data_IF_378519214982
#
_entry.id   IF_378519214982
#
_cell.length_a   1.000
_cell.length_b   1.000
_cell.length_c   1.000
_cell.angle_alpha   90.00
_cell.angle_beta   90.00
_cell.angle_gamma   90.00
#
_symmetry.space_group_name_H-M   'P 1'
#
loop_
_entity.id
_entity.type
_entity.pdbx_description
1 polymer ?
#
# COMPACT_ATOMS: atom_id res chain seq x y z
N UNK A 1 18.59 7.06 -5.56
CA UNK A 1 17.75 8.30 -4.61
C UNK A 1 15.78 7.83 -4.85
N UNK A 2 15.44 7.73 -3.90
CA UNK A 2 14.55 7.60 -3.69
C UNK A 2 13.50 8.58 -4.51
N UNK A 3 12.01 8.35 -4.72
CA UNK A 3 11.00 9.33 -5.37
C UNK A 3 9.92 9.13 -4.12
N UNK A 4 9.40 10.50 -3.27
CA UNK A 4 7.85 9.93 -2.43
C UNK A 4 7.01 10.88 -2.81
N UNK A 5 6.07 9.89 -2.83
CA UNK A 5 4.41 11.19 -2.93
C UNK A 5 3.48 10.82 -1.67
N UNK A 6 2.44 11.35 -2.18
CA UNK A 6 1.40 11.49 -0.77
C UNK A 6 -0.39 11.23 -1.57
N UNK A 7 -0.46 10.71 -1.16
CA UNK A 7 -2.29 10.85 -1.47
C UNK A 7 -3.21 10.52 -0.15
N UNK A 8 -3.83 11.78 -0.21
CA UNK A 8 -4.90 11.93 1.13
C UNK A 8 -6.48 11.19 0.79
N UNK A 9 -6.87 11.06 1.70
CA UNK A 9 -8.47 10.41 1.07
C UNK A 9 -9.51 10.40 2.37
N UNK A 10 -10.42 10.95 2.14
CA UNK A 10 -11.39 11.22 3.31
C UNK A 10 -12.28 9.68 3.09
N UNK A 11 -12.79 9.95 4.32
CA UNK A 11 -13.69 8.43 4.48
C UNK A 11 -14.55 8.71 5.64
N UNK A 12 -15.93 8.29 5.35
CA UNK A 12 -16.50 8.12 6.73
C UNK A 12 -16.63 7.57 7.85
N UNK A 13 -15.84 6.66 7.62
CA UNK A 13 -14.80 5.53 8.92
C UNK A 13 -14.72 6.18 9.96
N UNK A 14 -14.63 5.73 11.03
CA UNK A 14 -13.54 5.77 11.93
C UNK A 14 -12.43 5.79 12.06
N UNK A 15 -11.76 6.46 12.96
CA UNK A 15 -9.64 5.95 12.35
C UNK A 15 -9.55 4.46 12.62
N UNK A 16 -10.34 3.65 13.43
CA UNK A 16 -9.82 2.04 13.92
C UNK A 16 -10.62 1.66 12.96
N UNK A 17 -12.14 1.72 12.37
CA UNK A 17 -12.34 0.97 11.25
C UNK A 17 -11.57 0.91 10.25
N UNK A 18 -11.07 2.06 9.72
CA UNK A 18 -10.37 2.26 8.45
C UNK A 18 -9.43 1.45 8.43
N UNK A 19 -8.17 1.85 9.63
CA UNK A 19 -7.02 1.58 10.05
C UNK A 19 -7.04 -0.01 9.88
N UNK A 20 -8.41 -0.97 10.04
CA UNK A 20 -8.72 -2.50 10.15
C UNK A 20 -8.78 -2.89 8.72
N UNK A 21 -9.23 -2.29 8.46
CA UNK A 21 -9.72 -2.22 6.58
C UNK A 21 -8.08 -1.97 6.16
N UNK A 22 -7.69 -1.29 6.27
CA UNK A 22 -6.41 -0.91 5.66
C UNK A 22 -5.07 -2.23 5.81
N UNK A 23 -5.18 -2.46 6.76
CA UNK A 23 -4.26 -3.25 7.20
C UNK A 23 -4.89 -4.94 6.99
N UNK A 24 -5.87 -5.08 6.68
CA UNK A 24 -7.03 -6.38 6.17
C UNK A 24 -6.07 -7.05 4.56
N UNK A 25 -5.54 -8.08 4.49
CA UNK A 25 -4.92 -8.92 3.49
C UNK A 25 -5.86 -8.92 2.67
N UNK A 26 -7.03 -9.45 2.67
CA UNK A 26 -8.25 -10.22 1.80
C UNK A 26 -8.80 -8.88 1.26
N UNK A 27 -8.65 -7.42 2.05
CA UNK A 27 -9.76 -6.07 1.71
C UNK A 27 -8.28 -5.81 0.39
N UNK A 28 -7.11 -5.44 0.89
CA UNK A 28 -6.41 -5.38 -0.01
C UNK A 28 -6.13 -6.04 -1.37
N UNK A 29 -6.10 -7.42 -1.43
CA UNK A 29 -6.54 -8.23 -2.67
C UNK A 29 -7.39 -7.80 -3.46
N UNK A 30 -8.84 -7.84 -2.42
CA UNK A 30 -9.92 -7.44 -3.50
C UNK A 30 -9.56 -6.21 -4.00
N UNK A 31 -9.37 -4.73 -3.18
CA UNK A 31 -8.83 -3.59 -3.80
C UNK A 31 -8.19 -3.40 -5.06
N UNK A 32 -7.29 -4.43 -5.29
CA UNK A 32 -6.34 -4.56 -6.43
C UNK A 32 -6.72 -5.76 -7.49
N UNK A 33 -7.85 -6.06 -8.00
CA UNK A 33 -8.17 -7.50 -8.45
C UNK A 33 -8.11 -6.29 -10.02
N UNK A 34 -7.74 -5.51 -10.42
CA UNK A 34 -7.52 -5.08 -11.51
C UNK A 34 -5.99 -5.59 -11.63
N UNK A 35 -5.11 -5.98 -11.10
CA UNK A 35 -3.70 -6.28 -11.52
C UNK A 35 -3.79 -7.69 -11.08
N UNK A 36 -4.62 -8.22 -11.28
CA UNK A 36 -4.58 -9.86 -10.58
C UNK A 36 -3.86 -10.44 -8.75
N UNK A 37 -4.00 -9.64 -8.32
CA UNK A 37 -3.30 -9.50 -7.10
C UNK A 37 -3.31 -10.48 -6.53
N UNK A 38 -2.68 -11.97 -5.95
CA UNK A 38 -3.12 -12.98 -5.02
C UNK A 38 -1.99 -12.66 -4.05
N UNK A 39 -2.10 -13.62 -3.13
CA UNK A 39 -1.10 -13.76 -1.87
C UNK A 39 -0.78 -15.44 -1.87
N UNK A 40 0.79 -15.51 -2.04
CA UNK A 40 1.62 -16.54 -2.52
C UNK A 40 2.40 -16.98 -0.79
N UNK A 41 2.38 -16.22 0.18
CA UNK A 41 2.94 -16.60 1.18
C UNK A 41 3.09 -15.17 2.09
N UNK A 42 3.58 -15.93 3.46
CA UNK A 42 3.05 -15.20 4.85
C UNK A 42 1.30 -15.14 4.90
N UNK A 43 1.20 -13.80 5.33
CA UNK A 43 -0.01 -13.56 6.38
C UNK A 43 -1.05 -13.24 4.83
N UNK A 44 -1.82 -14.57 4.76
CA UNK A 44 -2.63 -14.57 3.22
C UNK A 44 -4.50 -13.89 3.52
N UNK A 45 -4.71 -13.94 4.68
CA UNK A 45 -6.49 -13.55 4.72
C UNK A 45 -6.06 -12.81 6.23
N UNK A 46 -7.05 -11.79 6.58
CA UNK A 46 -7.50 -11.02 7.64
C UNK A 46 -6.52 -10.17 7.86
N UNK A 47 -6.39 -9.52 9.33
CA UNK A 47 -5.70 -7.76 9.44
C UNK A 47 -3.82 -8.80 9.84
N UNK A 48 -3.05 -7.94 8.79
CA UNK A 48 -1.74 -8.34 9.43
C UNK A 48 -1.23 -7.40 10.53
N UNK A 49 -0.30 -8.02 11.14
CA UNK A 49 0.28 -7.45 12.51
C UNK A 49 1.65 -6.79 12.74
N UNK A 50 2.28 -6.24 13.42
CA UNK A 50 3.48 -6.22 13.50
C UNK A 50 4.44 -7.03 13.38
N UNK A 51 5.73 -6.86 12.67
CA UNK A 51 6.49 -8.06 12.30
C UNK A 51 6.11 -8.99 11.42
N UNK A 52 4.99 -8.97 11.24
CA UNK A 52 4.64 -10.01 10.38
C UNK A 52 4.42 -9.59 8.70
N UNK A 53 4.74 -10.66 7.28
CA UNK A 53 4.74 -10.26 6.32
C UNK A 53 3.52 -11.07 5.11
N UNK A 54 3.95 -10.39 4.38
CA UNK A 54 2.51 -11.18 3.11
C UNK A 54 3.38 -11.15 2.07
N UNK A 55 3.74 -11.76 1.18
CA UNK A 55 3.95 -11.99 0.06
C UNK A 55 2.82 -11.98 -0.88
N UNK A 56 3.17 -10.92 -2.15
CA UNK A 56 2.09 -10.67 -3.23
C UNK A 56 2.39 -10.99 -4.73
N UNK A 57 1.64 -11.24 -5.33
CA UNK A 57 1.96 -11.97 -6.79
C UNK A 57 1.08 -10.93 -7.44
N UNK A 58 1.15 -10.81 -8.06
CA UNK A 58 0.04 -9.57 -9.74
C UNK A 58 0.54 -9.18 -10.59
N UNK A 59 -0.18 -8.74 -11.82
CA UNK A 59 0.59 -8.48 -12.71
C UNK A 59 0.79 -6.91 -13.36
N UNK A 60 2.26 -6.47 -13.43
CA UNK A 60 2.25 -4.96 -13.70
C UNK A 60 2.62 -5.13 -15.08
N UNK A 61 2.65 -3.88 -15.95
CA UNK A 61 3.25 -4.03 -17.21
C UNK A 61 3.20 -5.21 -18.02
N UNK A 62 2.00 -5.89 -17.90
CA UNK A 62 2.14 -7.33 -18.70
C UNK A 62 2.87 -8.56 -18.21
N UNK A 63 3.58 -8.30 -16.86
CA UNK A 63 4.45 -9.31 -15.88
C UNK A 63 4.53 -9.12 -14.71
N UNK A 64 4.46 -10.75 -14.60
CA UNK A 64 4.34 -11.12 -13.04
C UNK A 64 5.13 -10.88 -12.27
N UNK A 65 5.08 -10.15 -11.11
CA UNK A 65 5.99 -9.67 -10.37
C UNK A 65 5.52 -10.33 -8.94
N UNK A 66 6.32 -10.33 -7.96
CA UNK A 66 6.01 -11.02 -6.51
C UNK A 66 6.71 -9.60 -5.19
N UNK A 67 6.64 -9.67 -4.82
CA UNK A 67 6.96 -8.57 -3.49
C UNK A 67 6.28 -9.04 -2.27
N UNK A 68 7.76 -9.04 -1.22
CA UNK A 68 7.13 -8.91 0.08
C UNK A 68 7.50 -7.95 0.98
N UNK A 69 6.36 -7.66 1.62
CA UNK A 69 5.87 -6.68 2.63
C UNK A 69 6.25 -7.16 3.90
N UNK A 70 6.52 -6.09 4.87
CA UNK A 70 7.31 -6.47 6.40
C UNK A 70 5.89 -5.05 7.03
N UNK A 71 5.00 -5.34 8.05
CA UNK A 71 4.85 -4.09 8.74
C UNK A 71 5.87 -3.77 9.84
N UNK A 72 6.45 -2.75 9.40
CA UNK A 72 7.79 -2.42 10.26
C UNK A 72 7.56 -1.69 11.58
N UNK A 73 6.58 -0.91 11.51
CA UNK A 73 6.06 0.24 12.31
C UNK A 73 4.33 0.24 12.47
N UNK A 74 4.12 0.26 13.74
CA UNK A 74 2.73 0.22 14.15
C UNK A 74 2.71 0.99 15.32
N UNK A 75 1.06 1.71 15.07
CA UNK A 75 0.91 2.42 16.43
C UNK A 75 -0.71 2.32 16.31
N UNK A 76 -1.84 1.73 16.40
CA UNK A 76 -3.01 1.59 16.57
C UNK A 76 -3.99 2.62 17.07
N UNK A 77 -4.59 2.98 16.86
CA UNK A 77 -5.22 3.64 15.10
C UNK A 77 -4.86 4.06 14.37
N UNK A 78 -3.88 4.57 15.02
CA UNK A 78 -3.25 5.95 14.10
C UNK A 78 -1.85 6.05 12.99
N UNK A 79 -1.13 5.05 13.07
CA UNK A 79 0.01 4.98 12.25
C UNK A 79 -0.05 3.00 11.88
N UNK A 80 0.33 2.84 10.27
CA UNK A 80 1.50 1.37 10.23
C UNK A 80 2.12 1.90 9.16
N UNK A 81 3.23 0.77 8.99
CA UNK A 81 4.25 1.27 7.86
C UNK A 81 4.80 -0.31 7.17
N UNK A 82 4.41 -0.38 6.14
CA UNK A 82 5.24 -1.81 5.31
C UNK A 82 6.26 -1.22 4.54
N UNK A 83 7.32 -2.27 4.15
CA UNK A 83 8.19 -1.95 3.78
C UNK A 83 8.71 -3.00 3.07
N UNK A 84 9.04 -3.21 1.68
CA UNK A 84 9.71 -4.21 0.99
C UNK A 84 10.87 -4.66 1.51
N UNK A 85 10.82 -6.37 1.55
CA UNK A 85 11.93 -6.81 2.15
C UNK A 85 12.68 -7.95 1.20
N UNK A 86 11.61 -7.86 0.02
CA UNK A 86 11.90 -8.79 -0.87
C UNK A 86 10.82 -8.56 -1.94
N UNK A 87 11.64 -7.99 -3.52
CA UNK A 87 11.01 -7.16 -4.66
C UNK A 87 11.65 -6.62 -5.99
N UNK A 88 10.98 -6.33 -6.54
CA UNK A 88 11.14 -5.79 -7.79
C UNK A 88 12.50 -4.16 -7.59
N UNK A 89 11.41 -3.54 -6.67
CA UNK A 89 12.40 -2.38 -5.98
C UNK A 89 13.69 -2.19 -5.66
N UNK A 90 14.40 -1.28 -5.84
CA UNK A 90 15.54 -1.23 -4.38
C UNK A 90 15.33 -1.16 -2.82
N UNK A 91 14.02 -0.31 -2.93
CA UNK A 91 13.56 0.29 -1.75
C UNK A 91 12.16 0.54 -1.72
N UNK A 92 11.15 0.19 -0.81
CA UNK A 92 9.82 0.91 -0.52
C UNK A 92 9.03 0.64 0.45
N UNK A 93 8.56 1.95 0.63
CA UNK A 93 7.65 2.24 2.12
C UNK A 93 6.67 2.55 1.87
N UNK A 94 5.63 2.27 2.44
CA UNK A 94 4.61 3.00 2.61
C UNK A 94 4.10 3.04 4.27
N UNK A 95 3.54 4.22 4.28
CA UNK A 95 3.25 4.87 5.85
C UNK A 95 1.72 4.99 4.96
N UNK A 96 1.10 4.97 6.98
CA UNK A 96 -0.28 5.13 6.46
C UNK A 96 -0.49 6.02 7.34
N UNK A 97 -1.51 6.47 7.55
CA UNK A 97 -2.10 7.72 8.90
C UNK A 97 -3.36 7.68 8.70
N UNK A 98 -3.47 7.62 10.29
CA UNK A 98 -5.16 7.86 10.19
C UNK A 98 -5.66 9.03 11.02
N UNK A 99 -5.80 9.91 10.27
CA UNK A 99 -6.43 11.09 11.42
C UNK A 99 -7.71 11.58 11.51
N UNK A 100 -8.14 11.78 12.52
CA UNK A 100 -10.11 11.72 13.07
C UNK A 100 -10.05 12.90 12.25
N UNK A 101 -11.39 13.06 11.65
CA UNK A 101 -11.93 14.49 11.06
C UNK A 101 -13.34 14.12 11.08
N UNK A 102 -14.00 14.98 12.02
CA UNK A 102 -15.09 15.27 12.19
C UNK A 102 -15.44 13.64 12.87
N UNK A 103 -16.76 12.89 12.05
CA UNK A 103 -17.02 11.37 12.35
C UNK A 103 -16.53 10.29 11.60
N UNK A 104 -15.50 10.95 10.83
CA UNK A 104 -14.93 10.02 9.63
C UNK A 104 -13.53 10.16 9.44
N UNK A 105 -12.67 9.82 9.18
CA UNK A 105 -11.18 9.84 8.97
C UNK A 105 -10.43 10.54 7.76
N UNK A 106 -9.48 11.68 7.78
CA UNK A 106 -8.73 11.54 6.84
C UNK A 106 -7.24 10.72 6.71
N UNK A 107 -6.98 9.86 5.91
CA UNK A 107 -6.13 8.78 5.90
C UNK A 107 -5.22 9.25 4.56
N UNK A 108 -3.71 9.24 4.90
CA UNK A 108 -3.15 9.94 4.18
C UNK A 108 -1.62 8.58 4.29
N UNK A 109 -1.61 8.39 2.58
CA UNK A 109 -0.88 7.63 2.59
C UNK A 109 0.74 8.05 1.74
N UNK A 110 1.93 7.42 2.40
CA UNK A 110 3.40 8.22 2.43
C UNK A 110 3.60 7.47 1.88
N UNK A 111 4.15 7.42 0.36
CA UNK A 111 4.86 6.03 -0.59
C UNK A 111 6.44 6.44 -1.08
N UNK A 112 7.48 5.72 -0.42
CA UNK A 112 8.89 5.99 -0.80
C UNK A 112 9.34 5.13 -1.61
N UNK A 113 10.02 5.17 -2.78
CA UNK A 113 10.60 4.29 -3.54
C UNK A 113 11.46 4.42 -4.45
N UNK A 114 12.16 3.46 -4.73
CA UNK A 114 13.51 3.74 -5.60
C UNK A 114 13.29 2.55 -6.72
N UNK A 115 13.92 2.39 -8.07
CA UNK A 115 13.72 1.43 -8.63
C UNK A 115 15.24 1.37 -8.65
N UNK A 116 15.36 0.22 -9.23
CA UNK A 116 16.68 -0.67 -9.42
C UNK A 116 17.78 -0.38 -10.44
N UNK A 117 17.52 0.70 -11.34
CA UNK A 117 18.24 0.16 -12.52
C UNK A 117 19.05 1.52 -12.42
N UNK A 118 19.35 2.46 -11.47
CA UNK A 118 20.24 3.32 -11.25
C UNK A 118 20.05 4.25 -12.54
N UNK A 119 20.58 5.05 -13.63
CA UNK A 119 20.32 6.02 -13.96
C UNK A 119 18.98 6.34 -15.18
N UNK A 120 18.91 4.86 -15.49
CA UNK A 120 17.50 4.81 -16.11
C UNK A 120 16.30 4.29 -15.29
N UNK A 121 16.78 3.63 -14.19
CA UNK A 121 15.51 3.94 -13.04
C UNK A 121 15.41 5.02 -12.28
N UNK A 122 16.04 5.70 -12.47
CA UNK A 122 16.05 7.50 -12.02
C UNK A 122 14.79 7.83 -12.78
N UNK A 123 14.88 8.28 -14.04
CA UNK A 123 14.29 8.62 -14.93
C UNK A 123 12.84 7.79 -15.33
N UNK A 124 12.98 6.41 -14.82
CA UNK A 124 11.61 5.91 -14.71
C UNK A 124 10.89 6.21 -13.52
N UNK A 125 11.01 6.01 -12.75
CA UNK A 125 10.88 6.58 -11.36
C UNK A 125 10.01 8.14 -11.56
N UNK A 126 10.66 8.74 -12.08
CA UNK A 126 10.02 9.85 -12.18
C UNK A 126 8.71 10.10 -13.02
N UNK A 127 9.21 9.43 -14.61
CA UNK A 127 8.34 9.69 -15.31
C UNK A 127 7.26 8.61 -15.60
N UNK A 128 7.27 7.44 -15.15
CA UNK A 128 6.42 6.36 -15.31
C UNK A 128 5.89 5.54 -14.11
N UNK A 129 6.64 5.70 -13.07
CA UNK A 129 6.62 4.77 -11.91
C UNK A 129 5.62 5.45 -10.90
N UNK A 130 5.98 7.10 -10.39
CA UNK A 130 5.02 7.22 -9.44
C UNK A 130 3.81 7.81 -9.74
N UNK A 131 3.53 7.83 -11.38
CA UNK A 131 2.65 8.57 -11.72
C UNK A 131 1.89 6.49 -11.71
N UNK A 132 1.92 5.25 -11.80
CA UNK A 132 1.61 4.31 -11.76
C UNK A 132 1.22 3.79 -10.66
N UNK A 133 2.02 3.71 -9.71
CA UNK A 133 1.72 3.70 -8.19
C UNK A 133 0.74 4.29 -7.88
N UNK A 134 1.16 5.82 -7.91
CA UNK A 134 0.19 6.83 -7.03
C UNK A 134 -1.21 6.25 -7.99
N UNK A 135 -1.38 5.59 -9.45
CA UNK A 135 -3.12 5.14 -9.48
C UNK A 135 -3.38 3.88 -8.81
N UNK A 136 -2.51 2.91 -8.65
CA UNK A 136 -2.87 1.79 -7.21
C UNK A 136 -3.23 2.18 -5.90
N UNK A 137 -2.49 3.24 -5.54
CA UNK A 137 -2.87 3.66 -4.27
C UNK A 137 -4.09 4.50 -4.26
N UNK A 138 -4.53 5.47 -5.33
CA UNK A 138 -5.56 5.52 -5.38
C UNK A 138 -7.53 4.86 -5.57
N UNK A 139 -6.84 3.88 -6.49
CA UNK A 139 -7.21 2.79 -6.94
C UNK A 139 -8.20 2.12 -5.13
N UNK A 140 -7.34 1.83 -4.22
CA UNK A 140 -7.39 1.17 -3.69
C UNK A 140 -8.33 2.15 -2.55
N UNK A 141 -7.88 3.48 -2.24
CA UNK A 141 -8.40 3.70 -1.43
C UNK A 141 -10.27 4.71 -1.89
N UNK A 142 -10.11 4.53 -3.14
CA UNK A 142 -11.26 4.65 -3.49
C UNK A 142 -12.32 3.53 -3.23
N UNK A 143 -11.84 1.97 -3.45
CA UNK A 143 -12.33 0.51 -2.37
C UNK A 143 -12.69 1.05 -0.93
N UNK A 144 -11.84 1.53 -0.75
CA UNK A 144 -11.70 1.77 1.04
C UNK A 144 -13.16 2.47 1.41
N UNK A 145 -13.15 3.35 0.45
CA UNK A 145 -13.86 4.55 0.63
C UNK A 145 -15.64 3.88 0.54
N UNK A 146 -15.53 3.03 -0.45
CA UNK A 146 -16.92 2.25 -0.64
C UNK A 146 -17.10 1.29 0.26
N UNK A 147 -16.26 1.14 1.22
CA UNK A 147 -16.32 -0.17 2.82
C UNK A 147 -17.12 0.57 3.29
N UNK A 148 -18.27 0.84 3.51
CA UNK A 148 -19.15 1.80 4.33
C UNK A 148 -20.45 0.85 5.30
N UNK A 149 -20.31 1.21 6.32
CA UNK A 149 -20.66 0.40 6.98
C UNK A 149 -20.99 0.13 8.16
#
# INVERSE_FOLDING_TARGET
MAVTFECTTESTLNPQSLFDLSRDVSVHTRSMAGSRESTVGGVRSGPIGLGEDVTWRAWHFGLPLQMTSQITAMQEPATFTDEQTRGPFRYFRHQHEFHPHGTGTTMVDRISFAAPLGVLGWVAERLVLARYLRRLIERRNTFLQQQVR
#
